data_IF_121851264699
#
_entry.id   IF_121851264699
#
_cell.length_a   1.000
_cell.length_b   1.000
_cell.length_c   1.000
_cell.angle_alpha   90.00
_cell.angle_beta   90.00
_cell.angle_gamma   90.00
#
_symmetry.space_group_name_H-M   'P 1'
#
loop_
_entity.id
_entity.type
_entity.pdbx_description
1 polymer ?
#
# COMPACT_ATOMS: atom_id res chain seq x y z
N UNK A 1 3.40 -22.65 3.26
CA UNK A 1 2.71 -21.68 3.35
C UNK A 1 2.59 -20.60 2.99
N UNK A 2 2.91 -20.41 1.61
CA UNK A 2 3.18 -19.06 0.74
C UNK A 2 2.01 -18.04 1.36
N UNK A 3 2.35 -17.22 2.06
CA UNK A 3 1.22 -16.47 2.38
C UNK A 3 0.76 -15.53 1.09
N UNK A 4 -0.46 -15.32 1.22
CA UNK A 4 -1.52 -15.03 0.25
C UNK A 4 -0.61 -14.37 -0.73
N UNK A 5 -0.72 -14.10 -1.82
CA UNK A 5 -0.45 -13.27 -3.05
C UNK A 5 -0.59 -11.71 -3.29
N UNK A 6 -0.88 -11.02 -1.34
CA UNK A 6 -1.09 -9.57 -1.60
C UNK A 6 -0.72 -8.65 -1.72
N UNK A 7 0.70 -9.35 -2.15
CA UNK A 7 2.04 -8.21 -2.15
C UNK A 7 2.06 -7.43 -3.21
N UNK A 8 1.79 -6.21 -3.00
CA UNK A 8 1.56 -4.90 -3.79
C UNK A 8 0.30 -4.96 -4.08
N UNK A 9 -0.58 -5.04 -3.18
CA UNK A 9 -2.31 -4.72 -3.59
C UNK A 9 -2.27 -3.35 -2.61
N UNK A 10 -3.11 -2.51 -2.96
CA UNK A 10 -3.47 -1.54 -1.82
C UNK A 10 -4.40 -1.97 -0.91
N UNK A 11 -4.43 -1.94 0.54
CA UNK A 11 -5.27 -2.31 1.25
C UNK A 11 -6.92 -1.77 1.86
N UNK A 12 -6.59 -0.56 0.67
CA UNK A 12 -7.80 0.53 0.98
C UNK A 12 -8.32 0.37 -0.44
N UNK A 13 -8.13 0.67 -1.37
CA UNK A 13 -8.57 0.37 -2.58
C UNK A 13 -8.93 -0.72 -3.82
N UNK A 14 -8.10 -1.43 -3.00
CA UNK A 14 -7.84 -3.33 -3.37
C UNK A 14 -7.15 -3.41 -5.01
N UNK A 15 -6.02 -2.26 -5.42
CA UNK A 15 -5.50 -1.76 -6.98
C UNK A 15 -4.20 -2.23 -6.40
N UNK A 16 -3.86 -2.17 -7.57
CA UNK A 16 -1.78 -2.90 -7.63
C UNK A 16 -1.43 -1.39 -7.18
N UNK A 17 -0.64 -1.21 -6.47
CA UNK A 17 0.53 -0.30 -5.95
C UNK A 17 1.78 -0.89 -7.02
N UNK A 18 2.36 0.17 -7.15
CA UNK A 18 2.96 0.93 -8.64
C UNK A 18 4.49 0.34 -8.02
N UNK A 19 4.71 -0.48 -9.30
CA UNK A 19 6.28 -0.71 -8.72
C UNK A 19 7.67 -0.34 -8.59
N UNK A 20 7.47 1.08 -8.60
CA UNK A 20 8.23 2.21 -8.33
C UNK A 20 8.73 2.55 -6.96
N UNK A 21 7.02 2.07 -6.66
CA UNK A 21 6.62 2.64 -4.73
C UNK A 21 6.86 1.31 -3.91
N UNK A 22 7.03 -0.11 -4.86
CA UNK A 22 7.56 -0.85 -3.94
C UNK A 22 9.00 -1.09 -3.99
N UNK A 23 9.88 -0.56 -4.95
CA UNK A 23 11.32 -0.43 -5.03
C UNK A 23 11.57 -0.02 -4.29
N UNK A 24 11.00 1.68 -3.59
CA UNK A 24 11.33 2.27 -2.89
C UNK A 24 10.78 1.87 -1.16
N UNK A 25 9.82 1.11 -1.51
CA UNK A 25 9.12 1.27 0.00
C UNK A 25 8.44 -0.24 -0.25
N UNK A 26 8.94 -1.72 -0.25
CA UNK A 26 8.81 -3.19 -0.69
C UNK A 26 7.61 -3.91 0.56
N UNK A 27 7.69 -2.87 1.52
CA UNK A 27 6.31 -3.13 2.60
C UNK A 27 5.08 -2.24 2.30
N UNK A 28 5.25 -1.11 1.52
CA UNK A 28 3.52 -0.59 1.21
C UNK A 28 2.66 -0.89 1.22
N UNK A 29 2.08 -0.75 2.15
CA UNK A 29 -0.08 -0.96 2.74
C UNK A 29 -1.03 -0.71 1.50
N UNK A 30 -0.29 0.56 1.23
CA UNK A 30 -1.43 1.40 0.50
C UNK A 30 -0.71 2.11 -1.15
N UNK A 31 -1.37 2.42 -1.82
CA UNK A 31 -0.77 2.85 -3.26
C UNK A 31 -0.74 5.17 -2.63
N UNK A 32 -0.15 5.17 -3.64
CA UNK A 32 0.22 6.72 -3.10
C UNK A 32 -0.92 7.49 -2.88
N UNK A 33 -2.20 7.34 -3.68
CA UNK A 33 -3.36 8.22 -3.73
C UNK A 33 -4.13 7.64 -2.68
N UNK A 34 -4.37 6.40 -1.99
CA UNK A 34 -4.71 6.03 -1.00
C UNK A 34 -3.87 6.22 0.94
N UNK A 35 -2.35 6.49 -0.14
CA UNK A 35 -1.61 7.13 1.43
C UNK A 35 -2.01 8.04 2.12
N UNK A 36 -1.96 9.19 1.17
CA UNK A 36 -2.44 10.64 1.61
C UNK A 36 -4.06 10.95 2.34
N UNK A 37 -4.73 9.01 1.75
CA UNK A 37 -6.08 9.44 2.84
C UNK A 37 -5.43 8.97 4.74
N UNK A 38 -4.75 7.60 4.00
CA UNK A 38 -4.32 7.07 5.37
C UNK A 38 -3.59 8.13 6.24
N UNK A 39 -2.88 9.18 6.02
CA UNK A 39 -2.03 9.51 7.37
C UNK A 39 -2.89 11.11 7.64
N UNK A 40 -4.09 11.36 7.47
CA UNK A 40 -5.04 11.95 7.77
C UNK A 40 -5.33 11.43 9.56
N UNK A 41 -5.60 10.57 9.37
CA UNK A 41 -5.73 9.72 10.92
C UNK A 41 -4.56 9.62 11.73
N UNK A 42 -3.55 9.64 11.42
CA UNK A 42 -2.66 9.68 12.44
C UNK A 42 -2.63 10.71 13.05
N UNK A 43 -3.33 11.85 13.10
CA UNK A 43 -3.70 13.30 14.21
C UNK A 43 -4.55 13.26 14.85
N UNK A 44 -4.09 12.26 15.86
CA UNK A 44 -5.13 12.49 17.24
C UNK A 44 -4.09 12.18 18.15
#
# INVERSE_FOLDING_TARGET
KIKNGIYGICEMCEEPIGKARLEVKNFARFCIACREISEKEDID
#
